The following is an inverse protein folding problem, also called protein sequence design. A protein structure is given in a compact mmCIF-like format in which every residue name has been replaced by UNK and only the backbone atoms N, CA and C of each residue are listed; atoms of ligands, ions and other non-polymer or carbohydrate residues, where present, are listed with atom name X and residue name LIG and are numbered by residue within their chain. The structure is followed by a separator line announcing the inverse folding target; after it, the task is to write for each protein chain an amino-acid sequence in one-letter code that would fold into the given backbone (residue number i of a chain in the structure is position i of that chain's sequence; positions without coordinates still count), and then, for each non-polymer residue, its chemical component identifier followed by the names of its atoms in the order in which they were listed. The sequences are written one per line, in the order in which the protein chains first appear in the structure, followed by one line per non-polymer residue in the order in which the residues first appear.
data_IF_655892192112
#
_entry.id   IF_655892192112
#
_cell.length_a   1.000
_cell.length_b   1.000
_cell.length_c   1.000
_cell.angle_alpha   90.00
_cell.angle_beta   90.00
_cell.angle_gamma   90.00
#
_symmetry.space_group_name_H-M   'P 1'
#
loop_
_entity.id
_entity.type
_entity.pdbx_description
1 polymer ?
#
# COMPACT_ATOMS: atom_id res chain seq x y z
N UNK A 1 47.29 -29.83 91.53
CA UNK A 1 47.71 -28.97 91.98
C UNK A 1 48.56 -28.33 90.49
N UNK A 2 48.60 -26.88 90.72
CA UNK A 2 49.39 -26.67 89.73
C UNK A 2 48.15 -25.78 88.16
N UNK A 3 48.20 -24.28 88.51
CA UNK A 3 47.33 -23.70 87.66
C UNK A 3 48.19 -23.08 86.50
N UNK A 4 47.87 -22.94 85.10
CA UNK A 4 49.01 -22.41 84.06
C UNK A 4 47.91 -21.56 83.42
N UNK A 5 47.99 -19.80 83.28
CA UNK A 5 47.48 -19.27 82.96
C UNK A 5 47.93 -18.73 80.91
N UNK A 6 47.20 -18.96 80.37
CA UNK A 6 47.55 -19.17 78.91
C UNK A 6 47.10 -17.38 78.17
N UNK A 7 47.94 -16.56 78.29
CA UNK A 7 47.67 -15.44 77.78
C UNK A 7 46.69 -15.36 76.43
N UNK A 8 45.88 -14.64 75.81
CA UNK A 8 45.12 -14.06 74.86
C UNK A 8 45.58 -13.24 74.39
N UNK A 9 46.28 -13.16 73.23
CA UNK A 9 46.75 -12.51 72.09
C UNK A 9 45.85 -12.00 71.37
N UNK A 10 45.33 -10.88 70.97
CA UNK A 10 44.41 -10.24 70.12
C UNK A 10 45.00 -9.75 68.57
N UNK A 11 45.04 -10.74 67.52
CA UNK A 11 45.47 -10.14 66.34
C UNK A 11 44.12 -9.43 65.68
N UNK A 12 43.91 -7.94 65.71
CA UNK A 12 43.25 -6.61 65.04
C UNK A 12 43.71 -7.10 63.61
N UNK A 13 42.87 -7.89 62.84
CA UNK A 13 42.72 -8.01 61.07
C UNK A 13 42.18 -6.25 60.89
N UNK A 14 42.83 -5.62 60.13
CA UNK A 14 42.58 -4.84 59.40
C UNK A 14 41.27 -5.08 57.74
N UNK A 15 40.22 -4.64 57.86
CA UNK A 15 39.75 -4.99 56.63
C UNK A 15 40.33 -3.91 55.51
N UNK A 16 40.67 -3.98 54.50
CA UNK A 16 40.42 -3.35 53.14
C UNK A 16 39.52 -3.37 52.95
N UNK A 17 38.60 -2.64 52.68
CA UNK A 17 37.52 -2.54 51.87
C UNK A 17 37.83 -1.87 50.45
N UNK A 18 38.00 -2.74 49.33
CA UNK A 18 38.08 -3.13 47.96
C UNK A 18 36.96 -2.05 47.19
N UNK A 19 36.70 -0.74 47.21
CA UNK A 19 36.02 -0.46 46.29
C UNK A 19 35.59 -0.95 44.92
N UNK A 20 34.79 -1.22 44.54
CA UNK A 20 34.87 -2.06 42.96
C UNK A 20 34.37 -0.60 42.30
N UNK A 21 35.05 -0.27 41.30
CA UNK A 21 34.09 0.37 40.21
C UNK A 21 32.85 0.49 40.04
N UNK A 22 31.94 1.14 39.91
CA UNK A 22 30.23 0.98 39.00
C UNK A 22 30.53 1.56 37.95
N UNK A 23 30.46 0.25 36.83
CA UNK A 23 30.15 0.74 35.60
C UNK A 23 29.25 1.05 34.90
N UNK A 24 29.40 1.98 34.60
CA UNK A 24 27.92 3.26 34.03
C UNK A 24 27.42 2.03 32.98
N UNK A 25 25.93 2.20 33.14
CA UNK A 25 25.16 1.74 31.81
C UNK A 25 24.97 2.43 31.42
N UNK A 26 25.24 1.61 29.63
CA UNK A 26 25.02 2.56 28.07
C UNK A 26 23.49 3.65 28.75
N UNK A 27 23.47 4.34 28.89
CA UNK A 27 21.99 5.20 28.15
C UNK A 27 21.57 4.50 26.89
N UNK A 28 20.16 4.45 27.63
CA UNK A 28 19.02 3.91 26.54
C UNK A 28 19.06 4.95 25.79
N UNK A 29 19.02 4.69 24.25
CA UNK A 29 18.67 5.63 23.48
C UNK A 29 17.63 6.06 23.17
N UNK A 30 16.96 7.81 24.21
CA UNK A 30 15.25 8.28 24.08
C UNK A 30 15.10 8.18 22.83
N UNK A 31 14.00 7.25 22.51
CA UNK A 31 13.65 7.48 21.34
C UNK A 31 13.03 8.87 21.42
N UNK A 32 13.00 9.58 19.68
CA UNK A 32 12.49 10.92 19.38
C UNK A 32 11.13 10.82 19.55
N UNK A 33 10.20 11.63 20.08
CA UNK A 33 9.25 11.38 19.93
C UNK A 33 8.38 11.30 18.59
N UNK A 34 7.52 10.52 18.20
CA UNK A 34 7.14 10.25 17.07
C UNK A 34 7.13 11.88 16.35
N UNK A 35 7.14 12.40 15.11
CA UNK A 35 6.62 13.43 14.47
C UNK A 35 5.30 13.80 14.80
N UNK A 36 4.75 15.58 14.77
CA UNK A 36 3.23 15.40 14.35
C UNK A 36 3.00 14.70 13.77
N UNK A 37 1.38 13.75 13.22
CA UNK A 37 1.06 13.32 11.89
C UNK A 37 0.58 14.63 11.53
N UNK A 38 0.83 14.57 10.14
CA UNK A 38 0.26 15.43 8.99
C UNK A 38 -0.67 14.90 8.53
N UNK A 39 -2.10 15.79 8.03
CA UNK A 39 -2.77 15.25 7.62
C UNK A 39 -2.88 15.17 6.30
N UNK A 40 -1.24 14.82 5.61
CA UNK A 40 -1.30 14.78 4.32
C UNK A 40 0.10 13.92 4.08
N UNK A 41 0.45 13.27 3.57
CA UNK A 41 1.22 12.79 3.32
C UNK A 41 1.54 12.41 1.68
N UNK A 42 3.03 12.84 1.74
CA UNK A 42 3.73 12.33 0.47
C UNK A 42 3.28 11.21 -0.48
N UNK A 43 3.22 11.07 -1.46
CA UNK A 43 3.60 9.73 -1.74
C UNK A 43 5.05 9.50 -2.61
N UNK A 44 5.27 8.29 -1.73
CA UNK A 44 6.72 8.11 -1.95
C UNK A 44 6.67 7.72 -3.88
N UNK A 45 7.47 8.31 -4.37
CA UNK A 45 8.10 8.38 -5.70
C UNK A 45 8.83 7.19 -6.75
N UNK A 46 9.46 6.17 -5.38
CA UNK A 46 10.05 4.58 -6.07
C UNK A 46 8.33 3.67 -5.51
N UNK A 47 7.50 3.97 -5.30
CA UNK A 47 6.33 3.47 -4.89
C UNK A 47 4.52 3.69 -5.63
N UNK A 48 5.41 4.61 -6.83
CA UNK A 48 3.93 5.09 -7.53
C UNK A 48 4.78 5.19 -9.55
N UNK A 49 3.31 5.17 -9.86
CA UNK A 49 3.26 4.85 -11.20
C UNK A 49 2.77 5.65 -11.74
N UNK A 50 2.84 6.56 -12.51
CA UNK A 50 2.79 8.06 -13.38
C UNK A 50 2.04 7.34 -14.36
N UNK A 51 0.74 8.00 -15.10
CA UNK A 51 0.35 7.03 -16.20
C UNK A 51 -0.08 8.37 -17.16
N UNK A 52 0.61 8.87 -18.09
CA UNK A 52 -0.08 9.80 -19.22
C UNK A 52 -1.32 9.56 -20.12
N UNK A 53 -2.20 9.61 -20.00
CA UNK A 53 -3.07 9.05 -21.16
C UNK A 53 -3.73 10.02 -21.98
N UNK A 54 -4.45 10.03 -23.20
CA UNK A 54 -5.31 10.63 -23.76
C UNK A 54 -6.23 11.41 -23.57
N UNK A 55 -6.58 11.15 -22.12
CA UNK A 55 -7.68 11.55 -21.46
C UNK A 55 -6.84 12.55 -20.21
N UNK A 56 -5.52 12.31 -19.83
CA UNK A 56 -4.90 13.29 -18.90
C UNK A 56 -4.26 12.34 -17.78
N UNK A 57 -3.71 12.62 -17.02
CA UNK A 57 -2.69 11.94 -16.06
C UNK A 57 -3.80 11.10 -15.05
N UNK A 58 -2.68 9.74 -14.41
CA UNK A 58 -3.09 8.70 -13.90
C UNK A 58 -2.18 8.53 -12.83
N UNK A 59 -2.02 8.91 -11.13
CA UNK A 59 -1.11 8.10 -10.80
C UNK A 59 -1.73 6.81 -9.98
N UNK A 60 -1.18 6.15 -9.46
CA UNK A 60 -1.42 5.11 -9.00
C UNK A 60 -0.07 4.60 -7.96
N UNK A 61 -0.84 4.31 -6.73
CA UNK A 61 0.06 4.40 -5.79
C UNK A 61 0.33 2.91 -5.70
N UNK A 62 1.53 2.38 -5.60
CA UNK A 62 1.74 0.77 -5.51
C UNK A 62 1.78 -0.03 -4.44
N UNK A 63 1.41 -1.26 -4.07
CA UNK A 63 0.35 -1.72 -2.99
C UNK A 63 1.97 -2.87 -2.87
N UNK A 64 3.28 -2.72 -2.53
CA UNK A 64 3.93 -4.08 -2.71
C UNK A 64 4.17 -4.80 -1.24
N UNK A 65 3.84 -4.38 -0.10
CA UNK A 65 2.80 -5.15 1.06
C UNK A 65 1.74 -6.14 1.03
N UNK A 66 0.79 -5.50 -0.73
CA UNK A 66 -0.20 -6.72 -0.57
C UNK A 66 0.32 -7.96 -1.65
N UNK A 67 1.06 -7.10 -3.08
CA UNK A 67 1.29 -8.15 -4.22
C UNK A 67 2.42 -7.95 -4.82
N UNK A 68 3.29 -8.25 -4.03
CA UNK A 68 5.07 -7.93 -4.32
C UNK A 68 5.10 -8.34 -5.78
N UNK A 69 5.07 -9.43 -6.36
CA UNK A 69 5.06 -10.27 -7.44
C UNK A 69 4.81 -9.52 -9.08
N UNK A 70 3.51 -8.59 -8.25
CA UNK A 70 2.55 -8.22 -9.36
C UNK A 70 3.25 -6.25 -9.57
N UNK A 71 3.56 -5.86 -8.28
CA UNK A 71 3.75 -4.42 -8.76
C UNK A 71 5.98 -4.70 -8.88
N UNK A 72 6.35 -5.61 -9.12
CA UNK A 72 8.01 -6.04 -9.40
C UNK A 72 7.00 -5.77 -11.09
N UNK A 73 6.71 -6.65 -11.48
CA UNK A 73 5.84 -7.20 -12.88
C UNK A 73 5.61 -5.36 -13.29
N UNK A 74 4.77 -4.92 -12.83
CA UNK A 74 4.33 -3.63 -13.33
C UNK A 74 5.29 -2.58 -14.02
N UNK A 75 6.56 -2.52 -12.48
CA UNK A 75 7.51 -1.81 -12.40
C UNK A 75 8.72 -2.04 -13.46
N UNK A 76 8.58 -3.39 -13.71
CA UNK A 76 9.42 -3.86 -14.64
C UNK A 76 9.32 -3.75 -16.18
N UNK A 77 7.75 -3.94 -16.43
CA UNK A 77 7.18 -3.62 -18.10
C UNK A 77 6.91 -2.35 -18.37
N UNK A 78 6.89 -1.28 -17.12
CA UNK A 78 6.72 -0.01 -16.99
C UNK A 78 8.18 0.35 -17.48
N UNK A 79 9.49 0.11 -17.16
CA UNK A 79 10.36 0.34 -17.21
C UNK A 79 11.56 0.17 -18.70
N UNK A 80 10.96 -1.15 -19.38
CA UNK A 80 11.04 -1.88 -20.58
C UNK A 80 10.03 -0.61 -21.36
N UNK A 81 9.40 0.08 -21.47
CA UNK A 81 8.57 1.31 -21.95
C UNK A 81 7.28 0.12 -22.57
N UNK A 82 6.69 -1.28 -22.20
CA UNK A 82 5.74 -1.94 -22.74
C UNK A 82 4.24 -1.21 -22.62
N UNK A 83 4.31 -0.57 -21.64
CA UNK A 83 2.84 0.32 -21.60
C UNK A 83 3.03 1.09 -22.86
N UNK A 84 3.76 2.10 -22.98
CA UNK A 84 3.88 2.70 -24.00
C UNK A 84 3.08 2.97 -25.38
N UNK A 85 1.90 3.56 -25.28
CA UNK A 85 1.19 3.60 -26.89
C UNK A 85 -0.23 2.38 -26.24
N UNK A 86 0.39 1.62 -25.51
CA UNK A 86 -0.98 0.58 -25.30
C UNK A 86 -2.62 0.80 -24.72
N UNK A 87 -3.78 0.39 -25.74
CA UNK A 87 -5.19 1.11 -25.81
C UNK A 87 -5.70 0.63 -24.40
N UNK A 88 -6.64 1.30 -24.23
CA UNK A 88 -7.79 1.12 -23.17
C UNK A 88 -8.80 -0.08 -24.26
N UNK A 89 -8.82 -0.84 -24.18
CA UNK A 89 -9.54 -1.95 -25.10
C UNK A 89 -10.69 -2.32 -24.94
N UNK A 90 -10.78 -2.68 -23.44
CA UNK A 90 -12.31 -3.05 -22.52
C UNK A 90 -12.53 -1.79 -21.37
N UNK A 91 -13.62 -1.25 -22.07
CA UNK A 91 -14.02 -0.43 -20.87
C UNK A 91 -15.29 -0.47 -20.46
N UNK A 92 -15.35 -0.71 -19.01
CA UNK A 92 -17.27 -1.33 -18.86
C UNK A 92 -17.88 0.12 -17.83
N UNK A 93 -18.75 0.79 -18.66
CA UNK A 93 -18.88 2.26 -17.77
C UNK A 93 -19.49 1.67 -16.60
N UNK A 94 -19.23 2.60 -15.42
CA UNK A 94 -19.40 2.47 -14.07
C UNK A 94 -18.62 1.21 -13.55
N UNK A 95 -17.79 0.75 -14.28
CA UNK A 95 -17.19 -0.72 -13.70
C UNK A 95 -15.63 -0.79 -13.78
N UNK A 96 -15.33 -0.49 -14.50
CA UNK A 96 -13.87 -0.80 -15.15
C UNK A 96 -13.08 -0.39 -16.27
N UNK A 97 -12.00 -0.13 -16.56
CA UNK A 97 -11.53 0.52 -17.86
C UNK A 97 -9.94 -1.00 -17.58
N UNK A 98 -10.09 -1.40 -18.90
CA UNK A 98 -8.72 -2.77 -18.64
C UNK A 98 -7.91 -2.27 -19.85
N UNK A 99 -6.23 -1.96 -19.73
CA UNK A 99 -5.71 -1.87 -20.33
C UNK A 99 -4.06 -2.93 -20.04
N UNK A 100 -3.35 -2.69 -21.05
CA UNK A 100 -1.54 -3.22 -20.61
C UNK A 100 -1.43 -4.37 -21.80
N UNK A 101 -1.87 -4.55 -23.04
CA UNK A 101 -1.61 -5.13 -24.22
C UNK A 101 -1.52 -4.38 -25.52
N UNK A 102 -0.33 -4.45 -25.85
CA UNK A 102 0.54 -3.60 -27.17
C UNK A 102 -1.08 -3.60 -28.23
N UNK A 103 -1.76 -4.79 -28.10
CA UNK A 103 -2.47 -5.01 -28.95
C UNK A 103 -2.21 -6.30 -29.70
N UNK A 104 -3.41 -6.85 -30.12
CA UNK A 104 -4.23 -7.95 -31.04
C UNK A 104 -3.22 -9.13 -30.95
N UNK A 105 -3.67 -9.84 -30.32
CA UNK A 105 -3.66 -11.38 -29.86
C UNK A 105 -2.84 -12.30 -28.63
N UNK A 106 -1.88 -11.64 -28.59
CA UNK A 106 -0.96 -12.37 -27.44
C UNK A 106 -1.29 -11.64 -26.15
N UNK A 107 -2.06 -11.06 -26.02
CA UNK A 107 -2.52 -10.55 -24.32
C UNK A 107 -1.87 -11.04 -23.22
N UNK A 108 0.17 -10.79 -23.70
CA UNK A 108 0.83 -11.51 -22.70
C UNK A 108 1.97 -10.49 -23.03
N UNK A 109 3.17 -10.24 -22.36
CA UNK A 109 4.35 -9.86 -22.24
C UNK A 109 5.06 -11.24 -22.31
N UNK A 110 6.50 -11.18 -22.65
CA UNK A 110 7.61 -12.16 -23.24
C UNK A 110 7.95 -13.08 -21.59
N UNK A 111 7.41 -12.54 -20.70
CA UNK A 111 7.85 -12.95 -19.14
C UNK A 111 6.95 -13.76 -18.79
N UNK A 112 7.49 -15.12 -17.72
CA UNK A 112 6.19 -16.00 -17.54
C UNK A 112 5.14 -15.26 -16.65
N UNK A 113 4.14 -15.95 -16.52
CA UNK A 113 2.97 -15.83 -15.53
C UNK A 113 3.07 -15.64 -14.61
N UNK A 114 2.55 -14.90 -14.04
CA UNK A 114 2.82 -14.27 -11.98
C UNK A 114 1.76 -15.69 -11.63
N UNK A 115 2.42 -15.83 -10.27
CA UNK A 115 1.21 -17.02 -9.01
C UNK A 115 0.38 -15.44 -8.61
N UNK A 116 -1.11 -16.13 -8.44
CA UNK A 116 -2.00 -15.35 -7.86
C UNK A 116 -1.52 -14.80 -6.48
N UNK A 117 -1.43 -13.37 -5.94
CA UNK A 117 -1.84 -12.49 -5.09
C UNK A 117 -3.07 -12.43 -4.68
N UNK A 118 -4.25 -13.02 -4.24
CA UNK A 118 -5.47 -12.34 -3.82
C UNK A 118 -5.54 -12.33 -2.68
N UNK A 119 -4.64 -12.67 -2.04
CA UNK A 119 -4.49 -12.11 -0.44
C UNK A 119 -3.23 -12.13 0.24
N UNK A 120 -3.23 -11.14 1.49
CA UNK A 120 -1.69 -11.04 2.25
C UNK A 120 -1.88 -11.62 3.11
N UNK A 121 -0.89 -12.09 4.18
CA UNK A 121 -0.51 -11.98 5.56
C UNK A 121 0.03 -10.55 6.04
N UNK A 122 -0.80 -9.95 6.77
CA UNK A 122 -0.73 -9.22 8.23
C UNK A 122 0.52 -9.13 8.74
N UNK A 123 1.55 -8.68 8.98
CA UNK A 123 2.49 -8.85 9.68
C UNK A 123 2.88 -7.30 10.49
N UNK A 124 3.99 -7.51 11.26
CA UNK A 124 3.94 -6.01 12.31
C UNK A 124 4.56 -5.40 10.86
N UNK A 125 5.72 -5.36 10.40
CA UNK A 125 6.30 -4.79 8.99
C UNK A 125 5.11 -4.44 7.86
N UNK A 126 3.46 -5.16 8.12
CA UNK A 126 3.12 -4.56 7.22
C UNK A 126 2.41 -3.05 7.88
N UNK A 127 2.55 -2.04 6.73
CA UNK A 127 2.22 -0.88 6.55
C UNK A 127 0.67 -0.36 6.81
N UNK A 128 0.23 -1.25 7.93
CA UNK A 128 -1.73 -1.31 8.33
C UNK A 128 -1.80 -0.39 8.90
N UNK A 129 -2.83 1.14 8.35
CA UNK A 129 -3.87 1.22 9.34
C UNK A 129 -5.37 0.89 9.91
N UNK A 130 -5.70 0.61 11.12
CA UNK A 130 -6.77 0.35 11.28
C UNK A 130 -7.91 1.39 11.32
N UNK A 131 -9.21 0.80 10.74
CA UNK A 131 -10.14 2.45 11.09
C UNK A 131 -11.22 1.76 11.58
N UNK A 132 -11.35 0.24 11.74
CA UNK A 132 -11.96 -0.33 12.90
C UNK A 132 -12.59 -1.42 12.34
N UNK A 133 -13.01 -2.42 13.88
CA UNK A 133 -13.34 -4.01 13.49
C UNK A 133 -14.30 -3.87 12.53
N UNK A 134 -15.28 -4.66 12.20
CA UNK A 134 -16.13 -5.36 11.60
C UNK A 134 -16.51 -6.97 11.62
N UNK A 135 -17.67 -7.32 11.02
CA UNK A 135 -17.68 -8.97 11.31
C UNK A 135 -16.87 -9.77 10.72
N UNK A 136 -15.98 -10.35 11.39
CA UNK A 136 -15.48 -11.06 10.67
C UNK A 136 -14.00 -10.61 10.11
N UNK A 137 -13.43 -9.42 10.88
CA UNK A 137 -12.22 -8.99 10.79
C UNK A 137 -12.00 -7.39 11.36
N UNK A 138 -11.15 -6.94 10.40
CA UNK A 138 -10.74 -5.30 10.55
C UNK A 138 -10.67 -4.65 9.21
N UNK A 139 -11.02 -3.80 9.36
CA UNK A 139 -11.39 -2.89 8.29
C UNK A 139 -9.79 -2.06 8.05
N UNK A 140 -8.99 -1.57 7.27
CA UNK A 140 -8.35 -0.15 7.09
C UNK A 140 -7.62 -0.36 5.82
N UNK A 141 -6.51 0.37 5.79
CA UNK A 141 -5.93 0.65 4.59
C UNK A 141 -4.42 0.08 4.79
N UNK A 142 -3.98 -0.62 3.53
CA UNK A 142 -2.18 -0.52 3.51
C UNK A 142 -2.00 0.59 2.59
N UNK A 143 -1.18 1.63 2.11
CA UNK A 143 -0.81 2.68 1.88
C UNK A 143 -2.45 3.59 1.53
N UNK A 144 -2.45 3.95 0.02
CA UNK A 144 -3.61 3.96 -0.04
C UNK A 144 -4.88 3.35 -0.14
N UNK A 145 -4.40 1.99 -0.43
CA UNK A 145 -5.45 0.37 -0.70
C UNK A 145 -6.37 0.32 0.35
N UNK A 146 -7.48 0.07 0.09
CA UNK A 146 -7.98 -0.05 1.37
C UNK A 146 -8.21 -2.17 1.44
N UNK A 147 -8.58 -2.13 2.69
CA UNK A 147 -8.33 -3.97 2.77
C UNK A 147 -8.79 -4.19 3.98
N UNK A 148 -9.82 -5.42 3.99
CA UNK A 148 -9.67 -6.22 5.19
C UNK A 148 -8.91 -7.10 5.71
N UNK A 149 -8.88 -7.91 7.02
CA UNK A 149 -8.01 -8.37 7.56
C UNK A 149 -8.74 -9.25 8.41
N UNK A 150 -8.65 -10.47 7.87
CA UNK A 150 -9.40 -11.09 9.23
C UNK A 150 -8.88 -11.85 10.19
N UNK A 151 -9.85 -12.61 11.34
CA UNK A 151 -9.18 -12.61 12.73
C UNK A 151 -8.08 -13.35 12.68
N UNK A 152 -7.51 -14.32 11.54
CA UNK A 152 -6.39 -15.03 11.39
C UNK A 152 -4.84 -14.47 10.85
N UNK A 153 -5.27 -13.10 10.39
CA UNK A 153 -3.96 -12.02 9.98
C UNK A 153 -4.19 -12.49 8.32
N UNK A 154 -4.97 -13.21 7.96
CA UNK A 154 -5.40 -12.79 6.45
C UNK A 154 -5.77 -12.10 5.80
N UNK A 155 -5.32 -10.70 4.71
CA UNK A 155 -5.43 -9.80 4.32
C UNK A 155 -6.15 -9.94 3.28
N UNK A 156 -7.20 -8.89 2.45
CA UNK A 156 -7.41 -8.82 1.01
C UNK A 156 -7.54 -7.20 0.47
N UNK A 157 -7.56 -6.78 -0.46
CA UNK A 157 -8.14 -5.19 -1.14
C UNK A 157 -9.57 -5.51 -1.45
N UNK A 158 -10.10 -4.29 -1.13
CA UNK A 158 -11.27 -4.34 -1.36
C UNK A 158 -11.44 -3.45 -2.93
N UNK A 159 -12.17 -4.07 -3.50
CA UNK A 159 -12.29 -3.12 -5.12
C UNK A 159 -12.86 -1.69 -4.91
N UNK A 160 -12.34 -0.81 -4.46
CA UNK A 160 -13.22 0.01 -4.35
C UNK A 160 -12.47 1.20 -5.54
N UNK A 161 -13.31 2.67 -5.55
CA UNK A 161 -12.76 3.31 -6.87
C UNK A 161 -11.57 3.24 -6.87
N UNK A 162 -11.02 3.14 -8.15
CA UNK A 162 -9.32 3.83 -7.85
C UNK A 162 -8.68 2.36 -7.94
N UNK A 163 -8.98 1.44 -7.23
CA UNK A 163 -8.29 0.53 -7.05
C UNK A 163 -7.56 -0.99 -8.58
N UNK A 164 -6.24 -0.99 -8.93
CA UNK A 164 -5.63 -1.33 -9.53
C UNK A 164 -5.41 -2.83 -9.65
N UNK A 165 -5.67 -4.05 -10.64
CA UNK A 165 -5.82 -5.44 -10.51
C UNK A 165 -5.43 -6.26 -11.48
N UNK A 166 -4.90 -7.08 -11.83
CA UNK A 166 -4.18 -7.62 -12.59
C UNK A 166 -5.62 -8.65 -12.99
N UNK A 167 -6.13 -8.91 -14.54
CA UNK A 167 -6.78 -10.01 -14.40
C UNK A 167 -6.14 -11.21 -14.99
N UNK A 168 -7.17 -12.26 -15.07
CA UNK A 168 -6.27 -13.63 -15.17
C UNK A 168 -7.39 -14.82 -16.57
N UNK A 169 -6.95 -15.57 -16.78
CA UNK A 169 -7.70 -16.41 -17.30
C UNK A 169 -8.50 -17.58 -15.87
N UNK A 170 -8.91 -18.61 -16.63
CA UNK A 170 -9.44 -19.60 -15.47
C UNK A 170 -8.74 -20.39 -14.72
N UNK A 171 -7.20 -20.63 -15.01
CA UNK A 171 -6.04 -20.57 -14.05
C UNK A 171 -5.41 -19.16 -13.34
N UNK A 172 -5.95 -19.08 -11.79
CA UNK A 172 -5.67 -17.97 -11.19
C UNK A 172 -4.23 -17.15 -11.55
N UNK A 173 -2.91 -18.09 -11.81
CA UNK A 173 -1.75 -18.32 -12.01
C UNK A 173 -1.19 -17.66 -13.58
N UNK A 174 -2.34 -17.03 -13.95
CA UNK A 174 -2.03 -16.77 -15.57
C UNK A 174 -1.93 -15.10 -15.89
N UNK A 175 -1.90 -14.38 -14.84
CA UNK A 175 -1.60 -13.12 -14.88
C UNK A 175 -0.18 -12.55 -15.13
N UNK A 176 -0.12 -11.39 -16.06
CA UNK A 176 0.90 -11.44 -16.87
C UNK A 176 1.17 -10.09 -17.05
N UNK A 177 0.68 -9.09 -18.17
CA UNK A 177 0.83 -8.05 -18.21
C UNK A 177 -0.20 -7.06 -18.12
N UNK A 178 -1.33 -7.45 -18.59
CA UNK A 178 -2.53 -6.74 -18.70
C UNK A 178 -3.04 -6.22 -17.16
N UNK A 179 -3.70 -4.94 -17.10
CA UNK A 179 -4.43 -4.42 -15.99
C UNK A 179 -5.53 -3.85 -16.25
N UNK A 180 -6.09 -3.67 -15.09
CA UNK A 180 -7.71 -2.90 -14.92
C UNK A 180 -7.76 -1.76 -13.82
N UNK A 181 -8.11 -0.79 -14.12
CA UNK A 181 -8.15 0.65 -13.07
C UNK A 181 -10.15 0.30 -13.07
N UNK A 182 -9.99 0.48 -11.84
CA UNK A 182 -11.97 0.10 -10.75
C UNK A 182 -12.13 1.60 -11.27
N UNK A 183 -13.18 1.63 -11.63
CA UNK A 183 -14.24 2.56 -11.67
C UNK A 183 -15.01 3.12 -10.86
N UNK A 184 -16.18 1.71 -9.99
CA UNK A 184 -16.83 1.95 -9.52
C UNK A 184 -16.43 0.45 -8.17
N UNK A 185 -17.15 0.63 -6.87
CA UNK A 185 -16.87 -0.66 -6.16
C UNK A 185 -17.85 -1.55 -6.92
N UNK A 186 -16.91 -3.30 -6.55
CA UNK A 186 -17.19 -4.24 -6.68
C UNK A 186 -16.83 -5.34 -5.75
N UNK A 187 -17.97 -5.70 -4.69
CA UNK A 187 -17.15 -6.75 -4.27
C UNK A 187 -17.38 -7.74 -4.13
N UNK A 188 -17.58 -8.07 -5.23
CA UNK A 188 -17.76 -9.53 -5.77
C UNK A 188 -16.43 -9.88 -6.64
N UNK A 189 -15.12 -9.27 -7.05
CA UNK A 189 -14.21 -9.49 -7.26
C UNK A 189 -13.09 -9.71 -6.24
N UNK A 190 -13.53 -9.43 -4.52
CA UNK A 190 -12.15 -9.65 -4.08
C UNK A 190 -12.21 -10.87 -3.91
N UNK A 191 -10.54 -11.45 -3.34
CA UNK A 191 -9.80 -12.41 -3.28
C UNK A 191 -10.15 -13.32 -4.76
N UNK A 192 -10.47 -12.41 -5.39
CA UNK A 192 -10.37 -13.15 -7.34
C UNK A 192 -9.22 -12.69 -8.12
N UNK A 193 -8.97 -11.49 -7.85
CA UNK A 193 -7.59 -11.07 -8.57
C UNK A 193 -6.52 -10.34 -7.86
N UNK A 194 -5.24 -10.67 -8.44
CA UNK A 194 -4.22 -9.51 -7.71
C UNK A 194 -4.51 -7.84 -8.11
N UNK A 195 -4.74 -7.13 -6.72
CA UNK A 195 -4.80 -6.12 -6.48
C UNK A 195 -3.41 -5.46 -6.17
N UNK A 196 -2.65 -4.97 -7.26
CA UNK A 196 -1.58 -4.09 -6.98
C UNK A 196 -0.98 -2.85 -6.72
N UNK A 197 -1.88 -1.96 -6.57
CA UNK A 197 -2.21 -0.48 -6.37
C UNK A 197 -3.50 0.14 -6.51
N UNK A 198 -3.78 1.39 -5.81
CA UNK A 198 -4.70 2.16 -6.17
C UNK A 198 -4.13 3.82 -6.48
N UNK A 199 -5.74 4.19 -7.47
CA UNK A 199 -5.36 5.91 -8.22
C UNK A 199 -5.57 6.27 -6.66
N UNK A 200 -4.08 7.52 -6.92
CA UNK A 200 -4.37 8.35 -5.79
C UNK A 200 -4.19 10.05 -6.66
N UNK A 201 -4.20 10.12 -8.04
CA UNK A 201 -4.61 11.16 -8.68
C UNK A 201 -5.59 10.63 -10.05
N UNK A 202 -6.62 11.46 -10.77
CA UNK A 202 -6.64 10.98 -11.64
C UNK A 202 -7.91 9.80 -12.01
N UNK A 203 -8.73 9.88 -10.73
CA UNK A 203 -9.92 9.06 -10.78
C UNK A 203 -10.99 9.21 -11.97
N UNK A 204 -11.03 10.85 -12.25
CA UNK A 204 -11.59 11.59 -12.72
C UNK A 204 -11.49 10.73 -14.43
N UNK A 205 -10.02 11.43 -14.49
CA UNK A 205 -9.24 10.90 -16.17
C UNK A 205 -9.84 9.58 -16.15
N UNK A 206 -9.42 8.35 -15.06
CA UNK A 206 -10.27 6.79 -15.42
C UNK A 206 -11.92 6.66 -15.77
N UNK A 207 -12.19 7.59 -15.25
CA UNK A 207 -13.81 7.68 -15.19
C UNK A 207 -14.05 8.28 -16.59
N UNK A 208 -13.36 9.26 -17.28
CA UNK A 208 -13.62 9.46 -18.96
C UNK A 208 -12.88 8.58 -19.87
N UNK A 209 -12.38 7.64 -19.74
CA UNK A 209 -11.77 6.97 -20.73
C UNK A 209 -12.83 6.64 -21.33
N UNK A 210 -12.70 6.37 -22.89
CA UNK A 210 -14.03 5.83 -23.69
C UNK A 210 -15.08 4.55 -23.53
N UNK A 211 -16.04 4.32 -23.54
CA UNK A 211 -16.85 2.68 -22.99
C UNK A 211 -16.19 2.14 -24.60
N UNK A 212 -16.58 0.47 -23.93
CA UNK A 212 -16.99 -0.01 -25.12
C UNK A 212 -15.85 -1.31 -24.93
N UNK A 213 -16.41 -2.36 -25.72
CA UNK A 213 -15.50 -3.77 -25.95
C UNK A 213 -15.25 -4.32 -26.82
N UNK A 214 -14.53 -3.45 -28.00
CA UNK A 214 -13.45 -2.13 -27.51
C UNK A 214 -14.25 -1.34 -27.74
N UNK A 215 -13.93 -0.05 -27.33
CA UNK A 215 -14.30 1.10 -28.01
C UNK A 215 -14.08 1.38 -29.00
N UNK A 216 -15.28 2.33 -29.67
CA UNK A 216 -14.82 2.80 -30.97
C UNK A 216 -14.02 3.69 -31.64
N UNK A 217 -13.00 4.63 -30.73
CA UNK A 217 -12.25 5.56 -30.63
C UNK A 217 -11.41 5.04 -29.15
N UNK A 218 -10.27 4.46 -28.87
CA UNK A 218 -9.79 3.98 -27.69
C UNK A 218 -9.12 4.51 -27.18
N UNK A 219 -9.49 5.10 -25.83
CA UNK A 219 -8.30 6.17 -25.77
C UNK A 219 -6.83 5.07 -25.10
N UNK A 220 -5.73 6.01 -25.24
CA UNK A 220 -4.12 5.21 -25.17
C UNK A 220 -3.86 5.85 -23.43
N UNK A 221 -2.40 5.14 -22.97
CA UNK A 221 -1.45 5.46 -22.71
C UNK A 221 -0.68 5.83 -23.17
N UNK A 222 0.09 6.93 -23.45
CA UNK A 222 0.67 7.81 -24.26
C UNK A 222 2.35 7.78 -23.74
N UNK A 223 2.28 7.75 -22.71
CA UNK A 223 3.70 6.99 -21.75
C UNK A 223 3.28 6.59 -19.98
N UNK A 224 4.00 5.52 -19.60
CA UNK A 224 3.81 5.18 -18.56
C UNK A 224 5.45 5.00 -17.81
N UNK A 225 5.24 5.43 -16.68
CA UNK A 225 7.11 5.47 -15.93
C UNK A 225 6.19 5.09 -14.29
N UNK A 226 7.62 4.57 -13.66
CA UNK A 226 7.71 4.65 -12.54
C UNK A 226 7.87 6.19 -12.19
N UNK A 227 7.09 6.74 -10.58
CA UNK A 227 7.67 8.02 -11.16
C UNK A 227 8.50 8.51 -10.69
N UNK A 228 9.92 8.11 -9.65
CA UNK A 228 10.88 7.93 -9.57
C UNK A 228 12.14 7.97 -10.73
N UNK A 229 11.66 7.37 -11.92
CA UNK A 229 11.95 7.18 -13.00
C UNK A 229 11.96 9.07 -13.76
N UNK A 230 10.69 9.70 -13.39
CA UNK A 230 11.03 10.71 -13.84
C UNK A 230 11.27 12.02 -13.42
N UNK A 231 11.94 13.27 -14.45
CA UNK A 231 12.79 13.96 -13.66
C UNK A 231 12.25 14.49 -12.80
N UNK A 232 13.30 15.58 -11.54
CA UNK A 232 11.91 15.62 -10.24
C UNK A 232 11.26 16.93 -10.83
N UNK A 233 11.52 17.91 -11.58
CA UNK A 233 11.24 19.00 -12.00
C UNK A 233 9.72 19.07 -13.46
N UNK A 234 9.35 17.21 -13.06
CA UNK A 234 8.52 17.20 -14.16
C UNK A 234 7.86 16.32 -13.32
N UNK A 235 7.77 16.14 -12.27
CA UNK A 235 6.66 14.98 -11.27
C UNK A 235 6.00 15.85 -10.68
N UNK A 236 4.72 15.46 -10.79
CA UNK A 236 3.34 15.98 -10.27
C UNK A 236 3.77 15.44 -8.61
N UNK A 237 3.67 16.59 -7.80
CA UNK A 237 3.48 16.36 -6.62
C UNK A 237 1.93 15.84 -6.32
N UNK A 238 2.22 14.49 -5.53
CA UNK A 238 0.88 14.20 -5.14
C UNK A 238 0.93 13.38 -3.65
N UNK A 239 -0.31 14.15 -2.77
CA UNK A 239 -0.54 14.13 -1.82
C UNK A 239 -1.73 12.94 -1.68
N UNK A 240 -2.07 12.21 -0.59
CA UNK A 240 -2.65 11.67 -0.29
C UNK A 240 -3.34 11.78 1.36
N UNK A 241 -4.67 11.87 1.89
CA UNK A 241 -4.89 12.08 3.05
C UNK A 241 -4.33 10.47 3.78
N UNK A 242 -3.55 10.80 4.98
CA UNK A 242 -3.31 10.39 5.85
C UNK A 242 -3.75 9.14 6.51
N UNK A 243 -4.12 8.44 6.07
CA UNK A 243 -5.15 7.30 7.45
C UNK A 243 -4.88 7.75 8.52
N UNK A 244 -4.07 7.94 9.28
CA UNK A 244 -3.15 8.02 10.06
C UNK A 244 -3.30 9.52 11.09
N UNK A 245 -3.94 10.07 10.04
CA UNK A 245 -4.35 11.79 10.64
C UNK A 245 -5.21 12.07 10.86
N UNK A 246 -5.52 13.31 11.85
CA UNK A 246 -6.66 13.74 12.07
C UNK A 246 -7.71 14.19 11.20
N UNK A 247 -7.59 14.88 9.97
CA UNK A 247 -8.56 15.08 8.99
C UNK A 247 -9.22 13.68 8.22
N UNK A 248 -8.40 13.12 8.18
CA UNK A 248 -8.88 11.05 8.17
C UNK A 248 -10.23 10.44 9.15
N UNK A 249 -9.82 11.06 9.81
CA UNK A 249 -10.63 10.70 11.44
C UNK A 249 -11.67 11.21 11.01
N UNK A 250 -11.62 12.37 11.22
CA UNK A 250 -13.01 13.52 10.45
C UNK A 250 -13.44 13.27 9.70
N UNK A 251 -13.23 12.62 8.64
CA UNK A 251 -13.68 12.22 7.17
C UNK A 251 -14.08 10.73 7.65
N UNK A 252 -13.60 10.44 8.20
CA UNK A 252 -14.44 8.69 8.59
C UNK A 252 -15.90 8.84 9.21
N UNK A 253 -15.47 9.77 10.42
CA UNK A 253 -16.72 9.93 11.15
C UNK A 253 -17.87 10.83 10.86
N UNK A 254 -17.76 11.97 9.54
CA UNK A 254 -18.91 12.94 8.94
C UNK A 254 -19.36 11.37 7.95
N UNK A 255 -18.69 10.43 7.38
CA UNK A 255 -18.42 9.59 6.03
C UNK A 255 -19.78 8.36 6.98
N UNK A 256 -19.50 7.71 7.94
CA UNK A 256 -19.93 7.08 8.63
C UNK A 256 -21.26 7.38 9.38
N UNK A 257 -21.28 8.52 9.48
CA UNK A 257 -22.63 8.83 10.00
C UNK A 257 -23.44 9.60 8.71
N UNK A 258 -23.05 10.00 7.48
CA UNK A 258 -23.96 9.98 6.23
C UNK A 258 -24.09 8.65 5.89
N UNK A 259 -23.68 7.78 5.93
CA UNK A 259 -23.90 6.58 5.27
C UNK A 259 -24.51 5.43 6.60
N UNK A 260 -24.39 5.81 7.30
CA UNK A 260 -24.97 4.85 8.33
C UNK A 260 -24.80 3.27 8.33
N UNK A 261 -25.58 2.31 8.29
CA UNK A 261 -25.26 1.06 7.82
C UNK A 261 -25.14 0.80 6.72
N UNK A 262 -24.96 1.42 5.70
CA UNK A 262 -24.58 1.16 4.40
C UNK A 262 -23.27 1.77 3.91
N UNK A 263 -22.39 2.24 4.87
CA UNK A 263 -20.85 2.76 4.85
C UNK A 263 -19.93 1.53 4.73
N UNK A 264 -19.07 2.12 3.67
CA UNK A 264 -17.83 1.35 2.98
C UNK A 264 -16.83 1.96 3.33
N UNK A 265 -15.69 1.67 3.36
CA UNK A 265 -14.90 2.00 3.26
C UNK A 265 -14.50 2.95 1.76
N UNK A 266 -14.94 1.93 0.54
CA UNK A 266 -14.78 2.53 -0.93
C UNK A 266 -15.58 4.17 -1.08
N UNK A 267 -16.36 5.09 0.46
CA UNK A 267 -17.12 6.07 0.44
C UNK A 267 -15.57 7.06 0.79
N UNK A 268 -14.64 6.46 0.99
CA UNK A 268 -13.73 7.44 1.70
C UNK A 268 -12.62 7.84 0.18
N UNK A 269 -12.56 9.02 0.05
CA UNK A 269 -11.94 9.58 -1.15
C UNK A 269 -10.24 9.77 0.01
N UNK A 270 -9.52 9.55 -0.49
CA UNK A 270 -8.25 9.90 0.34
C UNK A 270 -7.31 10.84 -1.12
N UNK A 271 -8.12 10.91 -1.89
CA UNK A 271 -7.32 11.94 -3.54
C UNK A 271 -7.45 13.48 -3.36
N UNK A 272 -8.11 13.88 -2.11
CA UNK A 272 -8.84 15.29 -2.16
C UNK A 272 -7.76 15.79 -2.50
N UNK A 273 -7.49 17.12 -3.54
CA UNK A 273 -6.44 18.42 -4.04
C UNK A 273 -6.31 18.56 -2.17
N UNK A 274 -4.98 18.63 -1.61
CA UNK A 274 -4.53 19.24 -0.57
C UNK A 274 -4.50 20.65 -0.92
N UNK A 275 -5.43 21.92 -0.03
CA UNK A 275 -5.49 23.16 -0.33
C UNK A 275 -4.23 23.71 -0.54
#
# INVERSE_FOLDING_TARGET
MIRSAAGLILLAAAALAAASPTAAQPATPTSAPPAPATDWRAVDPASALLIETTKGRIVVELAPAIAPLAVARIKTLTRRGYYDGALFYRVIKDYMAQTGDKGARTFRSDLPNLKAEFTFRRTAATPYVSVGGVAGGDLGFVGATPVQVGADGEGWALYCPGVAAMPHYDDPNTANSQFFLMRRWAPSLEKTFTVWGRVVLGLDVVRAIENGEPPPHPDRMTRVRVLADVPAAERPEVKVLDPGGQAFARLLQQTMQARGPNFSLCDLDLTGSAP
#
